data_IF_312445078583
#
_entry.id   IF_312445078583
#
_cell.length_a   1.000
_cell.length_b   1.000
_cell.length_c   1.000
_cell.angle_alpha   90.00
_cell.angle_beta   90.00
_cell.angle_gamma   90.00
#
_symmetry.space_group_name_H-M   'P 1'
#
loop_
_entity.id
_entity.type
_entity.pdbx_description
1 polymer ?
#
# COMPACT_ATOMS: atom_id res chain seq x y z
N UNK A 1 -3.65 0.34 -6.32
CA UNK A 1 -4.17 0.91 -5.30
C UNK A 1 -3.39 0.85 -4.37
N UNK A 2 -3.01 1.67 -3.26
CA UNK A 2 -2.05 1.78 -2.39
C UNK A 2 -3.02 1.81 -0.39
N UNK A 3 -2.24 1.34 0.35
CA UNK A 3 -2.97 0.74 1.38
C UNK A 3 -1.92 1.47 3.15
N UNK A 4 -1.00 1.41 2.30
CA UNK A 4 0.01 1.89 3.31
C UNK A 4 1.20 0.40 2.92
N UNK A 5 1.84 0.01 3.59
CA UNK A 5 3.32 -0.22 4.11
C UNK A 5 4.50 0.56 4.48
N UNK A 6 5.18 -0.03 3.60
CA UNK A 6 6.47 0.94 3.93
C UNK A 6 6.79 1.24 2.42
N UNK A 7 6.61 0.64 1.69
CA UNK A 7 6.77 1.73 0.43
C UNK A 7 5.92 3.41 0.40
N UNK A 8 6.99 4.04 0.62
CA UNK A 8 6.72 5.22 0.55
C UNK A 8 7.00 5.84 1.74
N UNK A 9 7.05 5.43 2.83
CA UNK A 9 8.27 5.63 4.17
C UNK A 9 9.16 6.37 3.94
N UNK A 10 9.35 7.46 5.46
CA UNK A 10 10.47 8.38 4.89
C UNK A 10 11.91 7.13 5.71
N UNK A 11 12.86 7.06 5.37
CA UNK A 11 13.53 5.66 5.70
C UNK A 11 13.93 6.23 7.04
N UNK A 12 14.82 7.36 6.89
CA UNK A 12 15.08 7.91 7.96
C UNK A 12 14.71 8.82 9.38
N UNK A 13 13.45 9.07 8.98
CA UNK A 13 12.05 9.06 9.69
C UNK A 13 11.52 7.92 10.46
N UNK A 14 11.37 6.98 9.65
CA UNK A 14 10.55 5.88 9.98
C UNK A 14 11.14 4.61 10.55
N UNK A 15 12.62 4.85 10.68
CA UNK A 15 13.55 3.70 11.27
C UNK A 15 14.59 4.01 12.33
N UNK A 16 15.14 3.17 12.88
CA UNK A 16 16.44 3.01 13.97
C UNK A 16 16.83 1.98 13.35
N UNK A 17 18.37 2.03 13.62
CA UNK A 17 19.49 1.28 13.20
C UNK A 17 19.08 0.39 14.68
N UNK A 18 18.85 -1.54 14.37
CA UNK A 18 18.91 -1.97 15.33
C UNK A 18 20.56 -2.33 15.58
N UNK A 19 20.92 -2.86 16.57
CA UNK A 19 22.06 -3.23 17.11
C UNK A 19 22.87 -4.86 16.90
N UNK A 20 21.63 -5.31 15.64
CA UNK A 20 22.11 -6.64 14.80
C UNK A 20 21.81 -6.26 13.55
N UNK A 21 23.01 -6.33 12.68
CA UNK A 21 23.37 -5.94 11.43
C UNK A 21 22.03 -6.20 10.17
N UNK A 22 21.35 -6.90 10.52
CA UNK A 22 19.92 -7.01 9.33
C UNK A 22 18.42 -6.79 9.34
N UNK A 23 18.22 -5.67 10.81
CA UNK A 23 17.27 -5.44 11.06
C UNK A 23 17.04 -4.18 11.33
N UNK A 24 16.46 -3.60 10.96
CA UNK A 24 15.68 -1.65 11.06
C UNK A 24 14.66 -1.99 11.91
N UNK A 25 14.51 -1.50 13.18
CA UNK A 25 13.46 -1.21 14.01
C UNK A 25 12.79 -0.60 13.62
N UNK A 26 11.28 0.15 13.56
CA UNK A 26 10.64 0.44 13.09
C UNK A 26 10.49 1.67 14.83
N UNK A 27 10.60 3.27 14.23
CA UNK A 27 10.64 3.86 15.64
C UNK A 27 9.01 3.59 16.36
N UNK A 28 9.25 3.86 17.50
CA UNK A 28 7.60 3.94 18.08
C UNK A 28 7.25 5.51 17.56
N UNK A 29 6.11 5.14 17.31
CA UNK A 29 4.89 6.60 17.11
C UNK A 29 5.01 6.74 15.77
N UNK A 30 6.13 6.42 14.79
CA UNK A 30 6.65 6.79 13.50
C UNK A 30 5.51 6.07 12.34
N UNK A 31 5.11 5.05 13.20
CA UNK A 31 4.33 3.97 11.86
C UNK A 31 3.14 4.49 10.85
N UNK A 32 4.06 5.14 10.35
CA UNK A 32 3.69 6.34 8.96
C UNK A 32 4.18 7.90 9.05
N UNK A 33 5.47 8.43 9.28
CA UNK A 33 5.68 8.97 8.82
C UNK A 33 6.13 9.27 7.51
N UNK A 34 5.62 9.38 6.64
CA UNK A 34 5.50 9.54 5.70
C UNK A 34 6.37 11.12 5.07
N UNK A 35 7.06 11.41 4.15
CA UNK A 35 7.89 12.86 4.34
C UNK A 35 6.55 13.38 3.15
N UNK A 36 6.66 14.86 3.59
CA UNK A 36 5.70 15.64 2.88
C UNK A 36 5.61 15.31 1.16
N UNK A 37 6.87 14.66 0.84
CA UNK A 37 6.71 14.06 -0.57
C UNK A 37 6.31 12.92 -0.60
N UNK A 38 5.19 12.13 0.23
CA UNK A 38 4.87 10.89 -0.20
C UNK A 38 3.17 11.06 0.38
N UNK A 39 2.71 12.47 -0.17
CA UNK A 39 1.14 12.43 0.11
C UNK A 39 0.66 11.63 -1.01
N UNK A 40 -0.49 11.22 -1.37
CA UNK A 40 -1.22 10.15 -1.90
C UNK A 40 -0.95 10.71 -4.01
N UNK A 41 -0.06 11.93 -4.04
CA UNK A 41 0.22 12.30 -5.30
C UNK A 41 1.44 11.58 -5.93
N UNK A 42 2.46 11.76 -4.83
CA UNK A 42 3.97 11.06 -4.88
C UNK A 42 3.69 9.50 -5.41
N UNK A 43 3.47 8.82 -5.82
CA UNK A 43 3.26 7.91 -6.50
C UNK A 43 3.27 7.70 -7.83
N UNK A 44 3.10 8.83 -8.11
CA UNK A 44 2.95 9.76 -9.83
C UNK A 44 4.89 9.35 -10.27
N UNK A 45 5.61 9.82 -8.98
CA UNK A 45 7.63 9.33 -8.71
C UNK A 45 7.89 7.42 -9.53
N UNK A 46 6.67 7.10 -8.82
CA UNK A 46 6.79 5.54 -8.91
C UNK A 46 6.91 5.30 -10.99
N UNK A 47 6.36 5.90 -11.50
CA UNK A 47 6.15 5.85 -13.00
C UNK A 47 7.74 6.80 -13.46
N UNK A 48 8.07 7.24 -12.63
CA UNK A 48 9.14 8.44 -12.98
C UNK A 48 10.75 7.35 -12.82
N UNK A 49 10.29 6.21 -11.64
CA UNK A 49 11.26 5.44 -11.03
C UNK A 49 11.52 4.15 -11.99
N UNK A 50 10.17 3.72 -12.16
CA UNK A 50 9.95 2.62 -12.80
C UNK A 50 9.10 2.80 -14.19
N UNK A 51 10.21 3.64 -15.41
CA UNK A 51 9.42 3.59 -16.29
C UNK A 51 8.73 2.20 -17.42
N UNK A 52 9.13 1.75 -17.00
CA UNK A 52 9.28 0.08 -17.81
C UNK A 52 7.22 -0.34 -17.21
N UNK A 53 6.91 0.25 -16.28
CA UNK A 53 5.14 0.16 -15.57
C UNK A 53 4.72 0.48 -16.85
N UNK A 54 4.71 1.76 -17.93
CA UNK A 54 4.43 2.36 -18.28
C UNK A 54 4.29 1.87 -20.01
N UNK A 55 5.26 0.25 -20.13
CA UNK A 55 5.26 -0.06 -21.23
C UNK A 55 4.03 -0.88 -21.19
N UNK A 56 3.88 -1.54 -19.97
CA UNK A 56 3.42 -3.49 -19.93
C UNK A 56 2.16 -2.39 -19.52
N UNK A 57 1.21 -1.42 -19.40
CA UNK A 57 -0.01 -0.91 -18.55
C UNK A 57 -0.05 0.18 -18.52
N UNK A 58 -1.57 1.17 -18.85
CA UNK A 58 -2.25 2.04 -18.81
C UNK A 58 -2.50 1.95 -17.07
N UNK A 59 -1.74 2.39 -16.17
CA UNK A 59 -1.53 2.89 -15.11
C UNK A 59 -2.27 3.52 -14.19
N UNK A 60 -3.09 3.43 -13.47
CA UNK A 60 -3.85 4.62 -12.72
C UNK A 60 -3.89 4.17 -11.06
N UNK A 61 -3.48 5.03 -10.26
CA UNK A 61 -2.83 4.91 -8.96
C UNK A 61 -4.10 5.86 -8.47
N UNK A 62 -4.34 5.26 -7.00
CA UNK A 62 -4.84 5.55 -6.40
C UNK A 62 -4.64 5.01 -4.70
N UNK A 63 -4.53 5.84 -4.08
CA UNK A 63 -4.56 5.76 -2.27
C UNK A 63 -5.73 5.73 -1.61
N UNK A 64 -6.25 4.49 -0.81
CA UNK A 64 -7.40 4.06 -0.29
C UNK A 64 -7.16 4.99 1.11
N UNK A 65 -6.24 4.49 1.57
CA UNK A 65 -5.68 4.88 3.24
C UNK A 65 -4.23 4.76 3.33
N UNK A 66 -3.40 5.24 4.13
CA UNK A 66 -1.94 5.09 4.26
C UNK A 66 -1.96 4.67 5.81
N UNK A 67 -1.62 3.64 6.16
CA UNK A 67 -2.07 3.04 7.29
C UNK A 67 -1.00 1.80 7.82
N UNK A 68 -0.21 1.54 8.87
CA UNK A 68 0.17 0.32 8.84
C UNK A 68 -0.45 -0.92 8.78
N UNK A 69 -0.16 -1.92 8.43
CA UNK A 69 -0.76 -3.28 7.78
C UNK A 69 -1.43 -3.85 9.28
N UNK A 70 -0.67 -4.05 10.43
CA UNK A 70 -1.20 -4.53 11.61
C UNK A 70 -2.61 -3.79 12.12
N UNK A 71 -2.49 -2.45 11.63
CA UNK A 71 -3.95 -1.33 11.86
C UNK A 71 -4.95 -1.73 10.56
N UNK A 72 -4.68 -2.32 9.76
CA UNK A 72 -5.54 -3.09 8.33
C UNK A 72 -6.82 -4.13 9.11
N UNK A 73 -8.00 -4.06 9.45
CA UNK A 73 -9.14 -5.10 9.89
C UNK A 73 -10.22 -5.10 8.36
N UNK A 74 -11.29 -5.44 9.13
CA UNK A 74 -12.73 -5.34 8.54
C UNK A 74 -13.18 -4.28 8.27
N UNK A 75 -13.19 -3.62 8.58
CA UNK A 75 -13.70 -2.12 8.41
C UNK A 75 -13.30 -1.45 6.93
N UNK A 76 -11.56 -1.75 6.97
CA UNK A 76 -10.69 -1.15 5.87
C UNK A 76 -10.66 -2.34 4.39
N UNK A 77 -10.96 -3.92 4.61
CA UNK A 77 -11.43 -4.86 3.36
C UNK A 77 -12.55 -4.11 3.26
N UNK A 78 -13.95 -4.19 3.71
CA UNK A 78 -15.06 -3.52 3.02
C UNK A 78 -15.00 -2.79 2.05
N UNK A 79 -14.30 -1.16 2.86
CA UNK A 79 -13.66 -0.46 2.00
C UNK A 79 -12.99 -0.84 0.70
N UNK A 80 -12.18 -1.24 0.59
CA UNK A 80 -11.17 -2.35 -0.24
C UNK A 80 -12.62 -2.73 -1.56
N UNK A 81 -12.93 -3.57 -0.50
CA UNK A 81 -13.79 -4.57 -1.87
C UNK A 81 -14.81 -3.68 -2.04
N UNK A 82 -15.29 -2.77 -1.49
CA UNK A 82 -16.32 -2.45 -2.54
C UNK A 82 -15.61 -0.90 -3.82
N UNK A 83 -14.60 -0.80 -3.09
CA UNK A 83 -13.96 0.72 -4.36
C UNK A 83 -13.55 -0.81 -5.39
N UNK A 84 -12.83 -1.65 -4.96
CA UNK A 84 -12.85 -2.68 -6.43
C UNK A 84 -13.80 -3.41 -7.32
N UNK A 85 -15.25 -3.97 -6.22
CA UNK A 85 -16.10 -3.92 -7.05
C UNK A 85 -16.67 -2.77 -7.77
N UNK A 86 -17.11 -1.84 -7.00
CA UNK A 86 -17.23 -0.45 -7.99
C UNK A 86 -16.44 0.18 -9.76
N UNK A 87 -15.52 -0.28 -9.54
CA UNK A 87 -14.57 0.01 -10.50
C UNK A 87 -14.47 -1.61 -11.50
N UNK A 88 -15.04 -2.51 -11.17
CA UNK A 88 -14.51 -4.00 -12.09
C UNK A 88 -14.46 -3.74 -13.20
N UNK A 89 -15.39 -2.63 -14.00
CA UNK A 89 -16.06 -2.64 -15.31
C UNK A 89 -15.16 -1.69 -15.96
N UNK A 90 -14.25 -0.89 -15.42
CA UNK A 90 -13.64 0.03 -15.62
C UNK A 90 -12.10 -0.94 -16.00
N UNK A 91 -11.73 -1.22 -15.26
CA UNK A 91 -9.96 -2.01 -15.07
C UNK A 91 -10.54 -3.47 -15.65
N UNK A 92 -8.74 -4.03 -16.55
CA UNK A 92 -8.67 -5.18 -16.44
C UNK A 92 -7.92 -5.88 -15.32
N UNK A 93 -7.40 -5.01 -14.36
CA UNK A 93 -6.50 -5.26 -13.61
C UNK A 93 -6.71 -5.05 -12.34
N UNK A 94 -6.57 -4.99 -11.39
CA UNK A 94 -5.99 -4.43 -10.09
C UNK A 94 -4.38 -5.06 -9.36
N UNK A 95 -3.90 -4.28 -8.99
CA UNK A 95 -2.97 -4.33 -8.14
C UNK A 95 -3.28 -3.73 -6.96
N UNK A 96 -3.27 -4.39 -5.42
CA UNK A 96 -3.24 -3.61 -4.63
C UNK A 96 -1.54 -3.60 -3.88
N UNK A 97 -0.91 -2.67 -3.72
CA UNK A 97 -0.11 -2.25 -2.48
C UNK A 97 -0.34 -2.05 -0.94
N UNK A 98 -0.07 -3.26 -0.45
CA UNK A 98 -0.30 -3.39 0.77
C UNK A 98 1.31 -3.88 1.80
N UNK A 99 0.77 -3.85 2.88
CA UNK A 99 1.86 -3.86 3.77
C UNK A 99 2.19 -5.09 4.63
N UNK A 100 3.17 -5.86 4.74
CA UNK A 100 3.29 -7.51 4.74
C UNK A 100 3.08 -8.10 6.17
N UNK A 101 2.43 -7.08 7.62
CA UNK A 101 2.00 -8.08 8.40
C UNK A 101 0.42 -8.63 8.18
N UNK A 102 -0.53 -8.05 7.59
CA UNK A 102 -1.77 -8.42 7.10
C UNK A 102 -2.08 -8.64 5.72
N UNK A 103 -0.72 -8.42 4.84
CA UNK A 103 -1.24 -9.14 3.69
C UNK A 103 -1.99 -10.08 3.76
N UNK A 104 -1.43 -11.33 3.78
CA UNK A 104 -2.28 -12.54 3.57
C UNK A 104 -3.87 -12.49 4.19
N UNK A 105 -4.02 -12.08 5.40
CA UNK A 105 -5.05 -12.04 5.72
C UNK A 105 -6.51 -10.75 5.21
N UNK A 106 -5.67 -9.88 4.27
CA UNK A 106 -6.59 -9.14 3.73
C UNK A 106 -6.62 -9.60 2.18
N UNK A 107 -5.68 -10.65 1.64
CA UNK A 107 -6.18 -11.05 0.21
C UNK A 107 -6.88 -12.37 0.80
N UNK A 108 -7.20 -12.98 1.51
CA UNK A 108 -8.11 -14.42 2.44
C UNK A 108 -9.05 -13.40 2.10
N UNK A 109 -9.49 -12.27 3.13
CA UNK A 109 -10.94 -11.09 3.16
C UNK A 109 -11.19 -11.33 1.83
N UNK A 110 -10.04 -10.04 1.10
CA UNK A 110 -10.93 -9.74 -0.75
C UNK A 110 -11.40 -11.07 -1.17
N UNK A 111 -10.52 -12.30 -1.16
CA UNK A 111 -11.02 -13.17 -2.60
C UNK A 111 -12.57 -13.65 -2.27
N UNK A 112 -12.82 -13.90 -0.60
CA UNK A 112 -14.04 -13.97 -0.14
C UNK A 112 -15.42 -13.00 -0.60
N UNK A 113 -14.95 -11.57 -0.61
CA UNK A 113 -15.73 -10.52 -0.64
C UNK A 113 -16.06 -10.46 -1.95
N UNK A 114 -15.04 -10.45 -2.45
CA UNK A 114 -15.18 -10.11 -4.21
C UNK A 114 -15.51 -11.68 -5.29
N UNK A 115 -15.68 -12.31 -4.34
CA UNK A 115 -16.27 -14.04 -4.71
C UNK A 115 -17.57 -13.98 -5.32
N UNK A 116 -17.35 -13.79 -7.31
CA UNK A 116 -18.83 -13.63 -8.05
C UNK A 116 -19.55 -14.84 -7.66
#
# INVERSE_FOLDING_TARGET
MHTGGTLGMDPNKSFEPDEVISHTKLKEGTGGIYPSSLRPGYLEDLLEHVPELQVMANIDLRVVFNMDSSRVGPKEWIKMARLLDKHRDRYDAFVVVHGTDTLAYTAAALSLMLAG
#
